data_IF_237012928394
#
_entry.id   IF_237012928394
#
_cell.length_a   1.000
_cell.length_b   1.000
_cell.length_c   1.000
_cell.angle_alpha   90.00
_cell.angle_beta   90.00
_cell.angle_gamma   90.00
#
_symmetry.space_group_name_H-M   'P 1'
#
loop_
_entity.id
_entity.type
_entity.pdbx_description
1 polymer ?
#
# COMPACT_ATOMS: atom_id res chain seq x y z
N UNK A 1 4.39 31.73 -39.75
CA UNK A 1 5.41 31.91 -38.31
C UNK A 1 5.08 30.56 -37.80
N UNK A 2 5.53 29.58 -37.79
CA UNK A 2 4.99 28.58 -36.30
C UNK A 2 5.43 28.84 -35.23
N UNK A 3 4.41 28.62 -34.15
CA UNK A 3 4.10 29.05 -32.38
C UNK A 3 5.79 27.85 -32.24
N UNK A 4 6.55 28.51 -31.44
CA UNK A 4 7.31 27.36 -30.79
C UNK A 4 6.56 26.92 -29.18
N UNK A 5 7.00 25.36 -29.35
CA UNK A 5 6.04 24.96 -27.97
C UNK A 5 6.23 25.48 -26.89
N UNK A 6 5.66 25.72 -25.80
CA UNK A 6 5.77 26.02 -24.52
C UNK A 6 6.44 24.62 -23.63
N UNK A 7 7.47 24.63 -23.33
CA UNK A 7 8.04 24.40 -22.52
C UNK A 7 7.60 24.04 -21.15
N UNK A 8 7.22 22.63 -20.03
CA UNK A 8 6.92 23.12 -19.13
C UNK A 8 7.99 22.66 -17.94
N UNK A 9 8.66 23.51 -17.63
CA UNK A 9 10.34 23.48 -17.07
C UNK A 9 10.22 23.44 -15.38
N UNK A 10 8.97 23.68 -14.91
CA UNK A 10 8.15 23.75 -13.51
C UNK A 10 7.82 22.19 -13.43
N UNK A 11 8.11 21.22 -12.58
CA UNK A 11 7.78 20.32 -11.76
C UNK A 11 6.71 21.54 -10.84
N UNK A 12 5.18 20.99 -10.60
CA UNK A 12 4.67 21.35 -8.90
C UNK A 12 5.80 20.86 -7.96
N UNK A 13 6.12 21.77 -7.00
CA UNK A 13 6.65 21.78 -5.73
C UNK A 13 6.10 20.67 -5.21
N UNK A 14 6.55 19.57 -4.48
CA UNK A 14 5.80 18.73 -3.72
C UNK A 14 5.27 19.11 -2.33
N UNK A 15 3.69 19.87 -2.38
CA UNK A 15 3.59 20.35 -1.33
C UNK A 15 2.76 18.99 -0.48
N UNK A 16 3.56 17.82 0.15
CA UNK A 16 3.00 16.62 0.56
C UNK A 16 2.26 17.16 1.86
N UNK A 17 1.02 17.26 1.81
CA UNK A 17 0.13 17.88 3.02
C UNK A 17 0.69 16.86 4.21
N UNK A 18 1.02 17.34 4.90
CA UNK A 18 0.99 16.06 6.86
C UNK A 18 0.24 15.67 7.19
N UNK A 19 -0.41 15.25 6.21
CA UNK A 19 -1.00 13.77 7.03
C UNK A 19 -0.32 12.80 8.07
N UNK A 20 -1.00 12.14 8.91
CA UNK A 20 -0.17 11.09 10.11
C UNK A 20 0.52 10.08 8.96
N UNK A 21 1.23 10.24 8.22
CA UNK A 21 1.34 9.92 6.94
C UNK A 21 2.06 8.21 7.50
N UNK A 22 1.83 7.45 8.80
CA UNK A 22 2.07 6.23 8.89
C UNK A 22 1.51 5.21 8.62
N UNK A 23 1.80 4.06 8.67
CA UNK A 23 0.73 2.93 8.92
C UNK A 23 -0.43 2.87 10.26
N UNK A 24 -1.34 2.63 9.71
CA UNK A 24 -2.24 2.56 10.98
C UNK A 24 -2.44 1.16 11.68
N UNK A 25 -1.60 0.54 11.47
CA UNK A 25 -1.77 -0.67 11.66
C UNK A 25 -0.11 -1.63 11.76
N UNK A 26 0.68 -1.75 12.65
CA UNK A 26 2.01 -2.43 12.64
C UNK A 26 1.80 -3.92 11.78
N UNK A 27 3.06 -4.40 11.47
CA UNK A 27 3.19 -5.15 10.42
C UNK A 27 2.72 -6.85 10.84
N UNK A 28 3.41 -6.58 12.30
CA UNK A 28 3.12 -8.43 12.81
C UNK A 28 2.39 -8.03 14.10
N UNK A 29 0.96 -7.26 13.85
CA UNK A 29 -0.79 -7.11 14.77
C UNK A 29 -1.41 -8.38 13.90
N UNK A 30 -0.99 -9.25 14.06
CA UNK A 30 -1.60 -10.00 13.27
C UNK A 30 -3.15 -10.43 13.55
N UNK A 31 -3.20 -10.52 15.18
CA UNK A 31 -4.41 -10.43 16.01
C UNK A 31 -5.17 -9.57 16.28
N UNK A 32 -5.26 -8.27 15.66
CA UNK A 32 -6.07 -7.05 15.41
C UNK A 32 -7.10 -7.37 14.59
N UNK A 33 -7.37 -8.08 14.05
CA UNK A 33 -8.45 -8.47 12.76
C UNK A 33 -7.95 -9.67 12.70
N UNK A 34 -8.72 -10.60 13.54
CA UNK A 34 -7.97 -12.14 13.33
C UNK A 34 -8.61 -12.93 11.82
N UNK A 35 -10.21 -12.13 11.65
CA UNK A 35 -10.66 -12.19 10.24
C UNK A 35 -9.55 -12.42 9.20
N UNK A 36 -8.52 -11.08 8.81
CA UNK A 36 -8.07 -11.07 7.63
C UNK A 36 -6.31 -12.03 8.21
N UNK A 37 -5.69 -12.35 9.40
CA UNK A 37 -5.05 -12.83 9.73
C UNK A 37 -5.23 -14.47 9.35
N UNK A 38 -6.53 -15.18 9.89
CA UNK A 38 -7.01 -16.55 9.24
C UNK A 38 -6.63 -16.53 7.79
N UNK A 39 -7.32 -15.48 7.21
CA UNK A 39 -7.82 -15.54 5.40
C UNK A 39 -6.12 -15.52 4.89
N UNK A 40 -5.01 -14.71 5.37
CA UNK A 40 -4.11 -14.41 5.17
C UNK A 40 -3.15 -15.87 5.43
N UNK A 41 -3.31 -16.49 7.11
CA UNK A 41 -2.53 -17.65 6.95
C UNK A 41 -3.41 -19.09 5.83
N UNK A 42 -4.34 -19.20 5.84
CA UNK A 42 -5.34 -20.28 5.20
C UNK A 42 -5.23 -19.96 3.87
N UNK A 43 -5.81 -18.69 3.41
CA UNK A 43 -5.50 -18.62 1.83
C UNK A 43 -5.10 -17.37 1.44
N UNK A 44 -3.50 -17.13 1.64
CA UNK A 44 -2.47 -16.48 0.88
C UNK A 44 -3.00 -15.43 0.04
N UNK A 45 -3.64 -16.51 -1.33
CA UNK A 45 -3.47 -16.01 -2.43
C UNK A 45 -5.25 -15.17 -2.37
N UNK A 46 -6.12 -15.43 -1.37
CA UNK A 46 -7.53 -14.58 -1.80
C UNK A 46 -7.21 -13.40 -1.05
N UNK A 47 -6.92 -13.46 0.06
CA UNK A 47 -6.29 -12.13 0.67
C UNK A 47 -5.51 -11.03 -0.04
N UNK A 48 -4.08 -11.53 -0.83
CA UNK A 48 -4.00 -10.83 -1.79
C UNK A 48 -4.55 -10.29 -3.44
N UNK A 49 -5.58 -11.06 -3.37
CA UNK A 49 -6.65 -11.02 -4.56
C UNK A 49 -7.71 -10.06 -4.11
N UNK A 50 -7.93 -9.62 -3.14
CA UNK A 50 -8.94 -8.82 -1.80
C UNK A 50 -8.04 -7.32 -2.10
N UNK A 51 -7.08 -7.37 -1.54
CA UNK A 51 -5.91 -6.57 -1.73
C UNK A 51 -5.67 -5.50 -3.11
N UNK A 52 -5.38 -6.16 -4.29
CA UNK A 52 -5.14 -6.02 -5.37
C UNK A 52 -6.56 -5.72 -5.81
N UNK A 53 -7.15 -5.94 -5.26
CA UNK A 53 -9.04 -5.41 -5.93
C UNK A 53 -9.78 -4.10 -5.17
N UNK A 54 -9.18 -3.72 -3.87
CA UNK A 54 -9.34 -2.61 -3.03
C UNK A 54 -8.55 -1.27 -3.82
N UNK A 55 -7.31 -2.18 -4.82
CA UNK A 55 -6.44 -0.97 -4.57
C UNK A 55 -6.96 -0.93 -6.91
N UNK A 56 -7.25 -1.57 -6.94
CA UNK A 56 -8.24 -1.84 -8.61
C UNK A 56 -7.09 -2.21 -9.35
N UNK A 57 -5.79 -3.10 -8.48
CA UNK A 57 -5.16 -3.78 -9.40
C UNK A 57 -5.63 -5.37 -9.82
N UNK A 58 -4.80 -6.04 -10.67
CA UNK A 58 -4.45 -7.55 -10.89
C UNK A 58 -4.58 -8.39 -9.72
N UNK A 59 -5.56 -9.37 -9.76
CA UNK A 59 -5.55 -10.26 -8.64
C UNK A 59 -3.96 -10.49 -7.87
N UNK A 60 -3.22 -11.22 -9.14
CA UNK A 60 -1.62 -11.38 -8.80
C UNK A 60 -0.72 -10.90 -8.17
N UNK A 61 -1.18 -9.21 -8.63
CA UNK A 61 -0.59 -7.74 -7.63
C UNK A 61 -0.18 -7.63 -6.36
N UNK A 62 -1.42 -8.29 -5.14
CA UNK A 62 -1.86 -7.71 -4.41
C UNK A 62 -0.52 -8.13 -3.51
N UNK A 63 0.35 -9.23 -3.58
CA UNK A 63 1.47 -9.61 -2.61
C UNK A 63 2.50 -9.54 -3.17
N UNK A 64 2.97 -8.60 -3.83
CA UNK A 64 3.96 -8.10 -4.78
C UNK A 64 4.20 -6.95 -3.82
N UNK A 65 5.73 -6.67 -3.87
CA UNK A 65 6.56 -5.29 -3.30
C UNK A 65 5.91 -4.29 -3.99
N UNK A 66 6.03 -4.29 -5.29
CA UNK A 66 5.52 -2.96 -6.28
C UNK A 66 3.78 -2.96 -5.41
N UNK A 67 2.83 -3.85 -5.16
CA UNK A 67 1.66 -2.83 -3.97
C UNK A 67 1.86 -2.18 -3.03
N UNK A 68 3.06 -2.87 -2.04
CA UNK A 68 3.24 -1.95 -1.12
C UNK A 68 4.12 -1.04 -1.13
N UNK A 69 4.88 -0.79 -2.27
CA UNK A 69 5.16 0.70 -2.82
C UNK A 69 4.49 1.38 -3.42
N UNK A 70 3.45 1.10 -3.74
CA UNK A 70 2.41 1.73 -4.68
C UNK A 70 1.73 2.44 -3.72
N UNK A 71 1.34 1.72 -2.16
CA UNK A 71 0.45 2.00 -1.31
C UNK A 71 1.29 2.61 -0.49
N UNK A 72 2.11 2.96 -0.25
CA UNK A 72 3.06 4.13 0.36
C UNK A 72 2.71 5.19 0.08
N UNK A 73 3.48 4.80 -1.17
CA UNK A 73 3.61 6.25 -2.28
C UNK A 73 2.66 7.22 -1.90
N UNK A 74 1.54 6.25 -1.92
CA UNK A 74 0.13 6.82 -2.57
C UNK A 74 -0.40 7.56 -0.74
N UNK A 75 0.01 6.81 0.45
CA UNK A 75 -0.57 7.67 1.40
C UNK A 75 0.53 8.44 1.98
N UNK A 76 1.73 8.39 1.52
CA UNK A 76 2.98 9.18 2.26
C UNK A 76 3.78 8.45 3.05
N UNK A 77 3.76 7.14 3.01
CA UNK A 77 3.88 6.46 4.17
C UNK A 77 5.35 6.05 4.33
N UNK A 78 6.27 6.67 5.26
CA UNK A 78 7.52 6.49 5.20
C UNK A 78 8.53 5.13 5.11
N UNK A 79 10.11 5.20 4.39
CA UNK A 79 10.17 3.84 3.86
C UNK A 79 10.44 3.67 2.66
N UNK A 80 11.71 2.79 2.41
CA UNK A 80 12.31 2.58 1.45
C UNK A 80 11.62 1.59 0.39
N UNK A 81 11.78 1.33 -0.65
CA UNK A 81 11.63 0.05 -1.48
C UNK A 81 12.28 -1.36 -1.00
N UNK A 82 13.91 -0.91 -0.03
CA UNK A 82 14.52 -1.91 -0.32
C UNK A 82 13.59 -2.43 1.26
N UNK A 83 12.84 -1.91 2.34
CA UNK A 83 12.21 -2.15 3.27
C UNK A 83 10.90 -3.18 3.13
N UNK A 84 10.07 -2.77 1.87
CA UNK A 84 9.26 -3.28 1.43
C UNK A 84 9.85 -4.45 0.84
N UNK A 85 10.93 -4.61 0.06
CA UNK A 85 11.22 -6.10 -0.53
C UNK A 85 11.68 -6.71 0.65
N UNK A 86 12.14 -6.41 2.02
CA UNK A 86 12.49 -7.54 3.03
C UNK A 86 11.52 -8.02 3.58
N UNK A 87 10.60 -6.70 3.72
CA UNK A 87 9.52 -7.35 4.57
C UNK A 87 8.21 -8.38 3.64
N UNK A 88 8.18 -8.38 2.33
CA UNK A 88 7.24 -9.03 1.66
C UNK A 88 8.57 -10.23 1.65
N UNK A 89 9.61 -10.03 1.89
CA UNK A 89 10.34 -11.35 1.37
C UNK A 89 10.58 -12.35 2.59
N UNK A 90 10.85 -11.54 3.95
CA UNK A 90 10.39 -12.07 5.61
C UNK A 90 9.66 -12.75 6.17
N UNK A 91 8.50 -11.63 5.71
CA UNK A 91 7.06 -12.03 6.26
C UNK A 91 5.63 -11.96 5.40
N UNK A 92 5.64 -12.83 4.29
CA UNK A 92 4.61 -12.07 3.02
C UNK A 92 3.20 -12.30 3.71
N UNK A 93 2.99 -12.71 4.36
CA UNK A 93 1.70 -12.94 5.51
C UNK A 93 1.33 -11.46 5.64
N UNK A 94 1.80 -11.17 7.15
CA UNK A 94 2.06 -10.15 7.89
C UNK A 94 2.20 -9.10 6.68
N UNK A 95 2.77 -8.66 5.87
CA UNK A 95 2.93 -7.65 4.47
C UNK A 95 1.86 -7.39 4.29
N UNK A 96 1.13 -8.29 3.70
CA UNK A 96 -0.09 -8.66 2.89
C UNK A 96 -1.51 -8.29 4.13
N UNK A 97 -1.41 -8.59 5.19
CA UNK A 97 -2.33 -8.62 6.14
C UNK A 97 -2.50 -7.28 6.86
N UNK A 98 -1.62 -6.70 7.03
CA UNK A 98 -0.90 -5.38 6.97
C UNK A 98 -1.90 -4.16 6.01
N UNK A 99 -0.97 -4.95 5.04
CA UNK A 99 -2.21 -3.92 3.54
C UNK A 99 -3.49 -3.70 3.94
N UNK A 100 -4.27 -5.10 4.06
CA UNK A 100 -5.47 -5.36 4.08
C UNK A 100 -6.19 -4.52 5.26
N UNK A 101 -5.38 -4.65 6.57
CA UNK A 101 -6.00 -4.10 7.87
C UNK A 101 -5.82 -2.31 7.24
N UNK A 102 -4.93 -2.34 7.01
CA UNK A 102 -4.11 -0.56 6.53
C UNK A 102 -5.43 0.11 5.86
N UNK A 103 -6.19 -0.87 4.85
CA UNK A 103 -6.71 -0.24 3.97
C UNK A 103 -8.43 -0.47 4.77
N UNK A 104 -8.70 -0.85 5.54
CA UNK A 104 -10.06 -1.44 6.40
C UNK A 104 -9.98 -0.17 7.55
N UNK A 105 -9.06 -0.14 7.83
CA UNK A 105 -8.93 1.23 8.74
C UNK A 105 -8.81 2.84 7.88
N UNK A 106 -8.31 2.87 6.75
CA UNK A 106 -8.53 4.32 6.09
C UNK A 106 -9.47 4.16 5.92
N UNK A 107 -10.60 2.87 5.11
CA UNK A 107 -11.89 3.39 4.66
C UNK A 107 -13.20 3.44 5.53
N UNK A 108 -12.55 2.82 6.80
CA UNK A 108 -13.55 3.43 8.29
C UNK A 108 -13.08 5.09 8.80
N UNK A 109 -12.14 5.42 8.25
CA UNK A 109 -11.62 7.19 8.53
C UNK A 109 -12.79 7.90 7.43
N UNK A 110 -12.61 7.29 5.88
CA UNK A 110 -12.51 7.74 4.76
C UNK A 110 -12.13 8.12 4.64
N UNK A 111 -10.69 7.87 4.31
CA UNK A 111 -9.41 8.63 4.12
C UNK A 111 -8.61 7.21 3.30
N UNK A 112 -9.29 6.70 2.16
CA UNK A 112 -9.00 5.20 1.22
C UNK A 112 -9.14 6.46 0.05
#
# INVERSE_FOLDING_TARGET
>A
MAQAPTVIVTQPGFVRAPQNSNWQTSLCDCFSDCGVCLCGTFCFTCLGCQVAADMNECCLCGTTVAMRTLYRTRYGIPGSICDDYMVTLFCPVCSVCQLKRDINRRRAMNAF
#
